data_IF_392519397755
#
_entry.id   IF_392519397755
#
_cell.length_a   1.000
_cell.length_b   1.000
_cell.length_c   1.000
_cell.angle_alpha   90.00
_cell.angle_beta   90.00
_cell.angle_gamma   90.00
#
_symmetry.space_group_name_H-M   'P 1'
#
loop_
_entity.id
_entity.type
_entity.pdbx_description
1 polymer ?
#
# COMPACT_ATOMS: atom_id res chain seq x y z
N UNK A 1 8.62 -25.75 -5.47
CA UNK A 1 7.70 -24.75 -5.91
C UNK A 1 7.41 -23.56 -4.82
N UNK A 2 6.99 -22.44 -5.31
CA UNK A 2 6.36 -21.93 -4.11
C UNK A 2 4.73 -22.59 -4.25
N UNK A 3 3.96 -22.51 -2.56
CA UNK A 3 2.65 -23.05 -2.84
C UNK A 3 1.51 -22.28 -2.98
N UNK A 4 1.41 -20.85 -2.83
CA UNK A 4 0.73 -19.84 -3.69
C UNK A 4 1.04 -19.55 -5.42
N UNK A 5 0.38 -19.17 -5.87
CA UNK A 5 0.54 -18.46 -7.29
C UNK A 5 0.86 -17.19 -7.01
N UNK A 6 1.56 -16.70 -7.88
CA UNK A 6 1.95 -15.38 -8.37
C UNK A 6 0.72 -14.69 -8.24
N UNK A 7 0.76 -13.29 -7.95
CA UNK A 7 -0.60 -12.19 -8.64
C UNK A 7 0.32 -10.85 -8.82
N UNK A 8 -0.52 -9.65 -9.41
CA UNK A 8 -0.36 -8.62 -9.55
C UNK A 8 -0.37 -7.50 -7.93
N UNK A 9 0.51 -6.43 -7.47
CA UNK A 9 0.11 -5.85 -6.77
C UNK A 9 -1.16 -5.35 -6.63
N UNK A 10 -2.02 -5.03 -7.84
CA UNK A 10 -3.50 -4.51 -8.11
C UNK A 10 -4.61 -5.17 -7.82
N UNK A 11 -4.07 -6.02 -7.64
CA UNK A 11 -4.91 -8.02 -7.33
C UNK A 11 -5.11 -7.80 -6.26
N UNK A 12 -3.93 -7.82 -5.62
CA UNK A 12 -3.75 -7.67 -4.08
C UNK A 12 -4.59 -6.88 -3.25
N UNK A 13 -4.52 -5.34 -3.96
CA UNK A 13 -5.24 -3.87 -3.97
C UNK A 13 -6.46 -4.33 -3.80
N UNK A 14 -7.04 -4.37 -4.10
CA UNK A 14 -8.15 -4.07 -5.28
C UNK A 14 -8.91 -5.54 -4.07
N UNK A 15 -8.75 -7.20 -3.44
CA UNK A 15 -9.06 -7.80 -2.76
C UNK A 15 -9.03 -7.66 -1.42
N UNK A 16 -8.22 -6.41 -0.95
CA UNK A 16 -7.98 -6.02 0.45
C UNK A 16 -9.03 -5.01 0.68
N UNK A 17 -9.76 -4.40 -0.61
CA UNK A 17 -10.72 -3.42 -0.93
C UNK A 17 -10.22 -2.21 0.13
N UNK A 18 -10.89 -0.67 -1.05
CA UNK A 18 -10.70 0.76 -0.62
C UNK A 18 -10.88 1.03 0.82
N UNK A 19 -11.88 -0.03 1.84
CA UNK A 19 -12.26 0.39 3.02
C UNK A 19 -11.04 0.03 4.19
N UNK A 20 -10.01 -0.57 3.57
CA UNK A 20 -8.89 -0.94 4.72
C UNK A 20 -7.80 0.23 4.80
N UNK A 21 -7.78 0.83 3.43
CA UNK A 21 -7.08 2.33 3.39
C UNK A 21 -6.82 3.22 5.55
N UNK A 22 -6.02 3.74 5.22
CA UNK A 22 -5.88 4.57 6.22
C UNK A 22 -5.34 6.08 5.67
N UNK A 23 -5.92 7.03 6.38
CA UNK A 23 -5.66 8.80 6.12
C UNK A 23 -4.60 8.56 7.37
N UNK A 24 -2.98 9.04 6.48
CA UNK A 24 -1.76 9.64 7.40
C UNK A 24 -1.50 10.89 6.96
N UNK A 25 -1.41 11.20 7.90
CA UNK A 25 -1.12 13.01 7.82
C UNK A 25 0.40 13.30 8.27
N UNK A 26 1.43 13.99 7.33
CA UNK A 26 3.04 13.78 7.06
C UNK A 26 3.04 14.93 7.85
N UNK A 27 2.47 16.03 7.66
CA UNK A 27 2.95 17.67 8.51
C UNK A 27 2.16 18.29 8.02
N UNK A 28 2.32 19.43 8.38
CA UNK A 28 1.79 20.91 8.27
C UNK A 28 2.26 21.40 7.07
N UNK A 29 1.59 21.84 5.76
CA UNK A 29 1.86 22.39 4.60
C UNK A 29 2.01 24.04 4.81
N UNK A 30 2.30 25.21 3.70
CA UNK A 30 1.56 26.40 3.78
C UNK A 30 0.89 26.33 3.23
N UNK A 31 0.10 25.98 2.85
CA UNK A 31 -1.52 26.63 1.97
C UNK A 31 -2.58 26.55 2.60
N UNK A 32 -3.01 27.30 3.95
CA UNK A 32 -3.82 27.14 4.22
C UNK A 32 -5.56 27.47 3.66
N UNK A 33 -6.31 27.29 3.72
CA UNK A 33 -7.95 27.41 3.02
C UNK A 33 -9.19 27.26 4.11
N UNK A 34 -9.79 28.08 4.09
CA UNK A 34 -11.35 27.83 4.86
C UNK A 34 -11.86 26.14 5.14
N UNK A 35 -11.16 25.62 4.17
CA UNK A 35 -11.83 24.29 4.66
C UNK A 35 -10.04 23.13 5.34
N UNK A 36 -9.18 24.11 4.99
CA UNK A 36 -8.26 23.21 5.56
C UNK A 36 -7.09 24.40 6.37
N UNK A 37 -7.43 24.76 7.01
CA UNK A 37 -6.48 26.43 7.77
C UNK A 37 -5.45 25.70 8.80
N UNK A 38 -4.75 24.24 9.09
CA UNK A 38 -3.99 23.54 9.63
C UNK A 38 -2.92 23.52 8.37
N UNK A 39 -3.52 23.29 7.02
CA UNK A 39 -2.93 23.29 5.57
C UNK A 39 -2.31 21.54 5.94
N UNK A 40 -3.57 20.76 6.44
CA UNK A 40 -2.39 19.72 6.83
C UNK A 40 -1.99 18.59 5.64
N UNK A 41 -1.16 18.32 5.24
CA UNK A 41 -0.95 17.28 4.18
C UNK A 41 -1.12 15.64 4.29
N UNK A 42 -2.19 15.33 3.84
CA UNK A 42 -3.06 13.86 3.96
C UNK A 42 -2.79 12.93 2.72
N UNK A 43 -2.69 11.97 3.22
CA UNK A 43 -3.10 10.87 1.77
C UNK A 43 -3.55 9.48 2.27
N UNK A 44 -4.21 8.76 1.87
CA UNK A 44 -4.57 7.17 1.61
C UNK A 44 -3.66 6.56 1.78
N UNK A 45 -3.61 5.21 2.42
CA UNK A 45 -2.65 3.97 2.12
C UNK A 45 -3.65 3.32 2.40
N UNK A 46 -3.08 1.88 1.73
CA UNK A 46 -3.23 0.95 1.92
C UNK A 46 -2.11 -0.02 2.45
N UNK A 47 -1.54 -0.58 3.84
CA UNK A 47 -0.50 -1.16 3.74
C UNK A 47 -0.95 -2.96 4.48
N UNK A 48 -0.45 -3.79 3.29
CA UNK A 48 -0.09 -5.38 3.01
C UNK A 48 1.09 -5.87 3.05
N UNK A 49 1.20 -7.02 4.12
CA UNK A 49 2.51 -8.02 4.16
C UNK A 49 2.21 -8.77 3.30
N UNK A 50 3.29 -9.18 2.19
CA UNK A 50 3.16 -9.65 1.36
C UNK A 50 4.58 -10.45 1.01
N UNK A 51 4.21 -11.03 -0.01
CA UNK A 51 6.06 -11.70 -0.57
C UNK A 51 6.32 -12.02 -1.79
N UNK A 52 7.65 -11.31 -1.83
CA UNK A 52 7.25 -10.82 -3.48
C UNK A 52 7.68 -12.01 -4.25
N UNK A 53 7.58 -12.13 -5.38
CA UNK A 53 7.48 -13.50 -6.48
C UNK A 53 8.95 -12.95 -7.46
N UNK A 54 9.83 -12.67 -6.91
CA UNK A 54 10.91 -12.49 -8.03
C UNK A 54 11.97 -13.43 -7.57
N UNK A 55 12.53 -14.19 -8.52
CA UNK A 55 13.87 -15.18 -8.57
C UNK A 55 15.28 -15.03 -7.98
N UNK A 56 14.95 -13.78 -7.68
CA UNK A 56 16.73 -13.32 -7.38
C UNK A 56 16.81 -12.70 -5.81
N UNK A 57 15.47 -13.07 -5.11
CA UNK A 57 15.42 -12.82 -3.73
C UNK A 57 15.62 -14.39 -3.37
N UNK A 58 16.49 -13.96 -1.79
CA UNK A 58 16.98 -15.45 -1.19
C UNK A 58 15.97 -15.63 -0.35
N UNK A 59 15.59 -16.98 -0.35
CA UNK A 59 14.54 -17.58 0.41
C UNK A 59 14.94 -18.20 1.49
N UNK A 60 14.55 -17.87 2.78
CA UNK A 60 14.47 -18.23 4.06
C UNK A 60 15.06 -19.87 4.06
N UNK A 61 15.56 -20.18 5.26
CA UNK A 61 15.74 -21.45 5.56
C UNK A 61 14.65 -22.69 5.40
N UNK A 62 13.63 -22.57 5.49
CA UNK A 62 12.14 -23.09 5.21
C UNK A 62 11.86 -23.08 3.67
N UNK A 63 12.65 -22.75 3.03
CA UNK A 63 12.45 -22.29 1.60
C UNK A 63 11.29 -21.25 1.21
N UNK A 64 10.73 -20.52 2.80
CA UNK A 64 9.61 -19.35 2.31
C UNK A 64 10.49 -18.29 1.12
N UNK A 65 10.04 -17.43 0.65
CA UNK A 65 9.82 -16.00 0.25
C UNK A 65 9.82 -15.33 1.58
N UNK A 66 10.60 -13.94 1.88
CA UNK A 66 10.57 -13.14 2.80
C UNK A 66 9.41 -12.45 2.57
N UNK A 67 8.83 -11.83 4.25
CA UNK A 67 8.11 -10.94 4.02
C UNK A 67 8.45 -9.68 3.71
N UNK A 68 7.74 -8.56 3.14
CA UNK A 68 8.02 -7.09 3.19
C UNK A 68 6.30 -6.29 3.22
N UNK A 69 6.76 -4.90 3.89
CA UNK A 69 5.44 -4.27 3.56
C UNK A 69 5.16 -3.35 1.98
N UNK A 70 4.29 -3.92 1.61
CA UNK A 70 3.64 -2.83 0.65
C UNK A 70 2.22 -1.85 0.92
N UNK A 71 3.14 -1.09 0.75
CA UNK A 71 2.23 0.32 0.87
C UNK A 71 1.81 0.74 -0.73
N UNK A 72 0.56 1.00 -0.73
CA UNK A 72 -0.34 1.75 -1.88
C UNK A 72 -1.17 2.68 -1.38
N UNK A 73 -0.81 3.75 -2.61
CA UNK A 73 -1.86 5.11 -2.41
C UNK A 73 -2.83 4.92 -2.87
N UNK A 74 -4.12 4.78 -2.47
CA UNK A 74 -5.56 4.98 -3.09
C UNK A 74 -6.12 5.67 -2.15
N UNK A 75 -6.11 6.84 -3.37
CA UNK A 75 -7.44 8.19 -3.12
C UNK A 75 -8.78 7.74 -2.81
N UNK A 76 -9.48 8.77 -2.13
CA UNK A 76 -10.66 8.49 -1.22
C UNK A 76 -12.06 8.50 -2.95
N UNK A 77 -11.63 9.33 -3.82
CA UNK A 77 -12.11 9.32 -5.14
C UNK A 77 -11.82 8.51 -6.10
N UNK A 78 -10.74 7.83 -6.01
CA UNK A 78 -9.96 6.58 -7.42
C UNK A 78 -11.15 5.50 -6.82
N UNK A 79 -11.23 4.83 -7.88
CA UNK A 79 -11.86 3.28 -8.25
C UNK A 79 -10.71 2.25 -7.86
N UNK A 80 -9.60 3.15 -7.97
CA UNK A 80 -8.56 1.79 -8.41
C UNK A 80 -7.35 2.45 -7.75
N UNK A 81 -6.69 1.23 -6.65
CA UNK A 81 -5.03 1.91 -6.70
C UNK A 81 -4.09 2.85 -7.50
N UNK A 82 -3.30 3.66 -7.26
CA UNK A 82 -2.78 4.80 -8.13
C UNK A 82 -0.91 4.66 -7.60
N UNK A 83 -0.71 4.22 -6.61
CA UNK A 83 0.94 4.30 -6.15
C UNK A 83 0.98 3.03 -5.39
#
# INVERSE_FOLDING_TARGET
AYPHPHTTLRALALAAGQAATRTITWRQGSKATKHNPNADMRSQFLALRVRPANRHIRRAADGALPECWLLIQWPPDSAEPTR
#
